data_IF_643046724957
#
_entry.id   IF_643046724957
#
_cell.length_a   1.000
_cell.length_b   1.000
_cell.length_c   1.000
_cell.angle_alpha   90.00
_cell.angle_beta   90.00
_cell.angle_gamma   90.00
#
_symmetry.space_group_name_H-M   'P 1'
#
loop_
_entity.id
_entity.type
_entity.pdbx_description
1 polymer ?
#
# COMPACT_ATOMS: atom_id res chain seq x y z
N UNK A 1 -10.22 0.14 -10.37
CA UNK A 1 -10.04 -0.76 -9.38
C UNK A 1 -9.76 -0.22 -8.48
N UNK A 2 -9.62 -0.01 -7.48
CA UNK A 2 -8.46 0.34 -5.98
C UNK A 2 -7.91 -1.23 -5.37
N UNK A 3 -6.86 -1.33 -5.56
CA UNK A 3 -6.34 -2.82 -4.87
C UNK A 3 -6.30 -2.38 -3.71
N UNK A 4 -7.25 -3.03 -3.07
CA UNK A 4 -7.17 -3.03 -1.20
C UNK A 4 -6.09 -3.57 -0.90
N UNK A 5 -5.33 -2.71 -0.59
CA UNK A 5 -3.73 -3.21 -0.04
C UNK A 5 -4.52 -3.57 1.29
N UNK A 6 -4.45 -4.84 1.36
CA UNK A 6 -4.65 -5.66 2.89
C UNK A 6 -3.73 -5.29 3.63
N UNK A 7 -3.83 -3.96 4.31
CA UNK A 7 -3.07 -4.23 5.62
C UNK A 7 -3.40 -4.55 6.54
N UNK A 8 -2.69 -5.81 6.91
CA UNK A 8 -3.21 -6.65 8.09
C UNK A 8 -3.54 -5.76 8.97
N UNK A 9 -5.02 -5.41 9.90
CA UNK A 9 -5.50 -4.96 10.82
C UNK A 9 -4.48 -5.64 12.10
N UNK A 10 -4.71 -4.46 12.84
CA UNK A 10 -4.05 -5.07 14.28
C UNK A 10 -5.28 -6.33 14.93
N UNK A 11 -6.33 -6.15 14.40
CA UNK A 11 -7.54 -7.36 15.50
C UNK A 11 -7.25 -8.54 14.51
N UNK A 12 -6.82 -8.28 13.34
CA UNK A 12 -6.38 -9.78 12.95
C UNK A 12 -5.57 -10.56 13.77
N UNK A 13 -4.25 -9.86 13.41
CA UNK A 13 -3.54 -10.62 13.95
C UNK A 13 -3.23 -10.59 15.47
N UNK A 14 -4.23 -9.47 16.18
CA UNK A 14 -4.91 -10.16 17.86
C UNK A 14 -5.60 -11.57 17.65
N UNK A 15 -6.22 -11.59 17.00
CA UNK A 15 -7.48 -12.82 16.60
C UNK A 15 -5.67 -14.21 16.03
N UNK A 16 -5.13 -14.17 15.38
CA UNK A 16 -4.32 -15.17 15.38
C UNK A 16 -3.43 -15.66 16.27
N UNK A 17 -3.00 -14.34 16.94
CA UNK A 17 -2.37 -14.96 18.48
C UNK A 17 -2.99 -15.00 19.28
N UNK A 18 -4.07 -14.87 19.46
CA UNK A 18 -4.60 -15.91 20.58
C UNK A 18 -5.76 -17.31 20.51
N UNK A 19 -5.87 -17.59 18.60
CA UNK A 19 -5.51 -18.57 18.84
C UNK A 19 -4.85 -19.58 18.56
N UNK A 20 -3.31 -19.00 18.15
CA UNK A 20 -1.93 -20.12 18.79
C UNK A 20 -1.67 -20.02 20.12
N UNK A 21 -2.09 -18.78 20.93
CA UNK A 21 -1.75 -19.07 22.63
C UNK A 21 -2.83 -20.20 22.93
N UNK A 22 -4.13 -20.20 22.45
CA UNK A 22 -5.19 -21.38 22.74
C UNK A 22 -4.60 -22.84 22.44
N UNK A 23 -4.35 -23.11 21.77
CA UNK A 23 -3.67 -24.01 20.77
C UNK A 23 -2.64 -24.81 21.76
N UNK A 24 -1.42 -23.68 21.58
CA UNK A 24 -0.35 -23.72 23.00
C UNK A 24 -0.72 -24.57 24.12
N UNK A 25 -1.37 -24.01 24.57
CA UNK A 25 -2.00 -23.99 25.87
C UNK A 25 -2.63 -25.59 25.97
N UNK A 26 -3.33 -25.57 24.66
CA UNK A 26 -3.98 -27.74 25.06
C UNK A 26 -2.94 -28.48 25.04
N UNK A 27 -1.81 -27.91 24.31
CA UNK A 27 -0.49 -29.04 23.64
C UNK A 27 -0.08 -28.81 24.90
N UNK A 28 0.66 -27.71 26.05
CA UNK A 28 0.89 -27.97 26.82
C UNK A 28 0.45 -28.46 27.87
N UNK A 29 -0.82 -28.51 28.13
CA UNK A 29 -1.75 -29.05 29.36
C UNK A 29 -2.19 -30.70 29.00
N UNK A 30 -1.72 -31.54 27.52
CA UNK A 30 -1.89 -32.51 27.34
C UNK A 30 -0.51 -33.33 27.20
N UNK A 31 0.39 -32.13 27.40
CA UNK A 31 1.89 -32.94 27.56
C UNK A 31 2.21 -32.94 29.36
N UNK A 32 1.32 -32.21 30.07
CA UNK A 32 1.50 -32.35 31.38
C UNK A 32 0.70 -33.58 31.78
N UNK A 33 -0.17 -33.73 31.48
CA UNK A 33 -1.22 -34.45 31.81
C UNK A 33 -0.41 -35.98 31.70
N UNK A 34 0.38 -36.00 30.40
CA UNK A 34 1.10 -37.54 30.65
C UNK A 34 2.33 -37.61 31.04
N UNK A 35 3.29 -36.54 31.44
CA UNK A 35 4.35 -36.50 31.70
C UNK A 35 4.47 -36.43 33.48
N UNK A 36 3.75 -35.60 33.98
CA UNK A 36 3.56 -35.45 35.48
C UNK A 36 3.00 -36.73 36.00
N UNK A 37 3.17 -36.94 37.14
CA UNK A 37 2.33 -38.09 38.11
C UNK A 37 1.46 -36.94 38.37
N UNK A 38 0.21 -37.98 39.23
CA UNK A 38 -0.80 -37.21 39.91
C UNK A 38 -1.05 -36.13 40.80
N UNK A 39 0.38 -35.92 41.18
CA UNK A 39 -0.06 -34.73 42.79
C UNK A 39 0.04 -33.54 42.64
N UNK A 40 0.20 -33.26 41.46
CA UNK A 40 -0.19 -31.61 41.41
C UNK A 40 -1.82 -31.17 40.65
N UNK A 41 -2.73 -31.48 41.80
CA UNK A 41 -3.79 -30.74 41.28
C UNK A 41 -4.24 -29.46 41.06
N UNK A 42 -2.95 -28.38 41.21
CA UNK A 42 -2.91 -27.73 41.28
C UNK A 42 -2.37 -26.35 40.01
N UNK A 43 -2.01 -27.49 39.23
CA UNK A 43 -1.18 -27.49 37.20
C UNK A 43 -2.64 -26.45 36.79
N UNK A 44 -3.97 -27.42 37.14
CA UNK A 44 -4.96 -27.09 36.37
C UNK A 44 -5.62 -25.75 36.41
N UNK A 45 -5.02 -25.20 37.46
CA UNK A 45 -5.51 -23.70 37.46
C UNK A 45 -5.06 -22.66 36.63
N UNK A 46 -3.32 -23.05 36.58
CA UNK A 46 -2.72 -22.26 35.82
C UNK A 46 -3.74 -22.26 34.18
N UNK A 47 -3.82 -23.31 33.63
CA UNK A 47 -4.11 -23.75 32.26
C UNK A 47 -4.96 -22.58 31.99
N UNK A 48 -6.65 -23.50 33.40
CA UNK A 48 -7.52 -22.78 33.24
C UNK A 48 -7.78 -20.98 33.29
N UNK A 49 -6.64 -20.94 34.14
CA UNK A 49 -6.62 -18.66 34.33
C UNK A 49 -6.34 -18.17 32.91
N UNK A 50 -4.80 -19.13 32.24
CA UNK A 50 -4.57 -18.80 31.18
C UNK A 50 -5.26 -18.76 29.98
N UNK A 51 -6.07 -19.74 29.56
CA UNK A 51 -7.05 -20.35 28.71
C UNK A 51 -8.40 -19.08 28.96
N UNK A 52 -8.76 -18.47 29.77
CA UNK A 52 -9.35 -17.37 29.92
C UNK A 52 -9.15 -16.09 30.04
N UNK A 53 -7.45 -15.66 30.20
CA UNK A 53 -6.96 -14.57 29.60
C UNK A 53 -6.91 -14.84 27.89
N UNK A 54 -6.64 -16.25 27.84
CA UNK A 54 -6.75 -16.22 25.37
C UNK A 54 -7.64 -15.76 25.42
N UNK A 55 -9.42 -16.40 25.80
CA UNK A 55 -10.75 -15.75 26.06
C UNK A 55 -10.76 -14.45 25.82
N UNK A 56 -10.70 -13.87 26.81
CA UNK A 56 -10.12 -12.19 26.88
C UNK A 56 -9.76 -11.37 26.04
N UNK A 57 -8.48 -12.01 25.46
CA UNK A 57 -7.86 -11.45 24.63
C UNK A 57 -8.68 -11.59 22.94
N UNK A 58 -9.00 -12.74 22.99
CA UNK A 58 -9.88 -12.82 21.70
C UNK A 58 -11.08 -12.36 21.34
N UNK A 59 -11.83 -12.11 22.87
CA UNK A 59 -13.02 -10.95 23.07
C UNK A 59 -12.50 -9.65 22.08
N UNK A 60 -11.39 -9.35 22.86
CA UNK A 60 -10.94 -7.98 22.64
C UNK A 60 -10.60 -7.74 21.12
N UNK A 61 -10.12 -8.96 20.30
CA UNK A 61 -9.86 -8.32 18.84
C UNK A 61 -10.77 -8.68 17.80
N UNK A 62 -12.56 -9.28 18.71
CA UNK A 62 -13.50 -9.14 18.19
C UNK A 62 -14.18 -7.35 18.70
N UNK A 63 -14.05 -7.31 19.63
CA UNK A 63 -14.50 -5.72 20.42
C UNK A 63 -14.26 -4.55 19.33
N UNK A 64 -14.91 -4.36 18.10
CA UNK A 64 -14.67 -3.04 17.18
C UNK A 64 -14.86 -2.06 18.06
N UNK A 65 -15.84 -2.03 18.88
CA UNK A 65 -16.15 -0.37 19.37
C UNK A 65 -15.81 0.00 20.31
N UNK A 66 -14.82 -0.55 21.27
CA UNK A 66 -13.31 -0.30 21.85
C UNK A 66 -12.25 -0.62 21.27
N UNK A 67 -12.47 -1.32 20.48
CA UNK A 67 -11.02 -0.67 19.64
C UNK A 67 -10.86 0.73 19.27
N UNK A 68 -12.14 1.03 18.85
CA UNK A 68 -12.66 2.89 18.19
C UNK A 68 -12.59 3.44 19.94
N UNK A 69 -13.21 3.45 20.64
CA UNK A 69 -13.31 4.16 21.81
C UNK A 69 -11.59 3.98 22.87
N UNK A 70 -10.67 3.14 22.50
CA UNK A 70 -9.66 3.29 23.51
C UNK A 70 -8.19 4.15 22.39
N UNK A 71 -8.53 3.65 21.09
CA UNK A 71 -7.86 4.76 20.21
C UNK A 71 -6.37 4.11 20.47
N UNK A 72 -5.28 4.45 20.31
CA UNK A 72 -3.98 4.26 20.52
C UNK A 72 -3.45 3.82 21.98
N UNK A 73 -4.56 3.83 22.69
CA UNK A 73 -4.41 3.01 24.08
C UNK A 73 -4.76 1.81 24.53
N UNK A 74 -5.33 1.11 23.38
CA UNK A 74 -6.13 -0.20 23.20
C UNK A 74 -4.78 -1.41 23.02
N UNK A 75 -3.94 -1.20 21.96
CA UNK A 75 -2.38 -1.94 22.15
C UNK A 75 -1.60 -2.24 23.30
N UNK A 76 -1.32 -0.96 23.76
CA UNK A 76 -0.65 -1.08 25.13
C UNK A 76 -1.25 -1.06 26.23
N UNK A 77 -2.74 -1.14 26.70
CA UNK A 77 -3.53 -1.92 27.76
C UNK A 77 -3.36 -3.83 27.39
N UNK A 78 -3.34 -4.16 26.35
CA UNK A 78 -3.67 -5.26 25.86
C UNK A 78 -2.25 -5.89 26.01
N UNK A 79 -1.07 -5.20 25.86
CA UNK A 79 -0.03 -5.75 26.04
C UNK A 79 0.17 -6.12 27.92
N UNK A 80 -0.01 -5.04 28.51
CA UNK A 80 -0.21 -4.90 29.72
C UNK A 80 -0.79 -6.03 30.67
N UNK A 81 -2.38 -6.18 30.04
CA UNK A 81 -3.01 -7.51 30.27
C UNK A 81 -2.35 -8.56 29.98
N UNK A 82 -1.70 -8.89 28.67
CA UNK A 82 -1.01 -10.18 28.61
C UNK A 82 -0.18 -10.44 29.60
N UNK A 83 0.85 -9.46 29.86
CA UNK A 83 1.84 -10.11 30.20
C UNK A 83 1.98 -10.09 31.97
N UNK A 84 1.10 -8.99 32.46
CA UNK A 84 0.86 -9.17 33.66
C UNK A 84 0.16 -10.12 34.33
N UNK A 85 -0.95 -10.46 33.21
CA UNK A 85 -1.74 -11.72 33.36
C UNK A 85 -1.28 -12.84 33.31
N UNK A 86 -0.23 -13.28 32.04
CA UNK A 86 0.51 -14.33 32.28
C UNK A 86 1.44 -14.79 33.41
N UNK A 87 2.15 -13.39 33.75
CA UNK A 87 3.00 -13.72 35.03
C UNK A 87 1.88 -13.70 36.60
N UNK A 88 1.10 -12.95 36.54
CA UNK A 88 0.08 -13.31 37.55
C UNK A 88 -0.16 -14.65 38.07
N UNK A 89 -0.40 -15.17 36.84
CA UNK A 89 -0.97 -16.77 36.64
C UNK A 89 -0.20 -17.74 36.94
N UNK A 90 1.29 -17.78 36.57
CA UNK A 90 2.32 -18.56 37.37
C UNK A 90 2.51 -18.77 38.81
N UNK A 91 2.26 -17.04 39.40
CA UNK A 91 2.65 -17.14 40.91
C UNK A 91 1.16 -17.70 41.82
N UNK A 92 0.11 -17.19 41.54
CA UNK A 92 -1.46 -17.48 41.98
C UNK A 92 -1.40 -19.12 41.75
N UNK A 93 -0.97 -19.69 40.64
CA UNK A 93 -1.50 -21.13 40.95
C UNK A 93 -0.44 -21.96 41.06
N UNK A 94 1.02 -21.85 41.01
CA UNK A 94 1.65 -22.49 41.49
C UNK A 94 2.23 -22.64 42.76
N UNK A 95 1.87 -23.03 43.67
CA UNK A 95 1.75 -22.66 45.56
C UNK A 95 2.80 -23.70 45.79
N UNK A 96 4.10 -23.64 46.81
CA UNK A 96 5.05 -24.56 47.13
C UNK A 96 5.79 -25.09 46.18
N UNK A 97 5.79 -25.25 44.73
CA UNK A 97 6.90 -26.56 44.41
C UNK A 97 7.42 -25.60 43.08
N UNK A 98 8.69 -25.62 42.96
CA UNK A 98 8.96 -24.76 41.43
C UNK A 98 8.35 -25.35 40.62
N UNK A 99 7.52 -24.02 39.76
CA UNK A 99 6.59 -24.21 38.55
C UNK A 99 7.47 -25.64 37.52
N UNK A 100 6.99 -26.88 37.38
CA UNK A 100 7.30 -27.64 36.15
C UNK A 100 7.77 -27.11 34.92
N UNK A 101 9.10 -27.59 34.33
CA UNK A 101 9.76 -26.70 33.11
C UNK A 101 8.65 -26.65 32.11
N UNK A 102 7.25 -26.73 32.12
CA UNK A 102 6.08 -26.69 31.17
C UNK A 102 5.57 -25.55 31.56
N UNK A 103 5.42 -25.17 32.75
CA UNK A 103 4.50 -23.75 33.51
C UNK A 103 5.45 -22.43 32.85
N UNK A 104 6.96 -22.87 33.03
CA UNK A 104 7.66 -21.75 32.92
C UNK A 104 7.64 -21.48 31.69
N UNK A 105 7.88 -22.58 30.77
CA UNK A 105 7.82 -22.25 29.29
C UNK A 105 6.49 -21.89 28.53
N UNK A 106 5.51 -21.73 29.31
CA UNK A 106 4.21 -21.09 29.24
C UNK A 106 4.40 -20.16 28.97
N UNK A 107 4.73 -19.55 30.10
CA UNK A 107 4.78 -18.00 30.33
C UNK A 107 5.55 -17.09 29.58
N UNK A 108 7.13 -17.90 29.31
CA UNK A 108 8.01 -16.94 28.12
C UNK A 108 7.65 -17.40 27.29
N UNK A 109 6.92 -18.21 26.23
CA UNK A 109 6.61 -17.66 25.11
C UNK A 109 5.25 -17.12 25.10
N UNK A 110 4.57 -16.34 25.74
CA UNK A 110 3.48 -15.54 25.50
C UNK A 110 3.98 -14.17 25.75
N UNK A 111 5.06 -13.99 26.77
CA UNK A 111 6.07 -12.82 26.53
C UNK A 111 6.90 -12.60 25.34
N UNK A 112 7.05 -13.61 24.98
CA UNK A 112 7.80 -13.26 23.37
C UNK A 112 6.41 -12.68 22.41
N UNK A 113 5.30 -13.14 22.58
CA UNK A 113 4.90 -12.62 21.53
C UNK A 113 4.29 -11.39 22.11
N UNK A 114 3.99 -11.35 23.05
CA UNK A 114 4.18 -9.42 23.56
C UNK A 114 4.76 -8.47 23.56
N UNK A 115 6.50 -9.02 23.25
CA UNK A 115 7.62 -8.24 22.71
C UNK A 115 7.85 -8.67 21.30
N UNK A 116 6.68 -9.08 20.80
CA UNK A 116 6.96 -9.07 18.99
C UNK A 116 5.93 -7.60 19.04
N UNK A 117 4.89 -8.00 19.36
CA UNK A 117 3.63 -6.99 19.40
C UNK A 117 4.21 -5.13 19.62
N UNK A 118 4.86 -5.49 20.52
CA UNK A 118 5.45 -4.35 21.10
C UNK A 118 6.84 -3.65 20.19
N UNK A 119 7.71 -4.50 19.93
CA UNK A 119 8.54 -4.40 18.94
C UNK A 119 8.21 -3.83 17.33
N UNK A 120 7.22 -4.31 17.03
CA UNK A 120 6.69 -4.00 15.45
C UNK A 120 5.83 -3.04 15.69
N UNK A 121 5.35 -2.05 16.88
CA UNK A 121 4.59 -1.01 16.96
C UNK A 121 5.55 0.32 17.25
N UNK A 122 6.24 -0.21 18.88
CA UNK A 122 7.22 0.83 19.12
C UNK A 122 8.69 0.83 18.89
N UNK A 123 9.00 2.11 19.53
CA UNK A 123 10.12 2.70 19.10
C UNK A 123 11.43 1.95 20.76
N UNK A 124 12.40 1.54 20.34
CA UNK A 124 13.50 0.90 20.91
C UNK A 124 13.38 0.99 22.44
N UNK A 125 12.95 2.49 23.01
CA UNK A 125 12.29 2.50 24.44
C UNK A 125 11.78 2.27 25.08
N UNK A 126 10.81 2.03 24.23
CA UNK A 126 9.79 1.33 24.74
C UNK A 126 9.59 -0.48 24.94
N UNK A 127 10.48 -0.69 23.90
CA UNK A 127 10.80 -2.51 23.99
C UNK A 127 11.73 -2.61 25.43
N UNK A 128 12.60 -1.46 25.78
CA UNK A 128 13.64 -1.71 26.74
C UNK A 128 12.49 -1.40 28.04
N UNK A 129 11.76 -0.48 28.09
CA UNK A 129 10.82 -0.41 29.18
C UNK A 129 9.58 -1.85 29.34
N UNK A 130 9.35 -2.34 28.27
CA UNK A 130 8.60 -3.88 28.31
C UNK A 130 9.41 -4.50 28.97
N UNK A 131 10.89 -5.01 28.48
CA UNK A 131 11.50 -5.75 29.18
C UNK A 131 12.20 -5.09 30.70
N UNK A 132 12.29 -4.37 30.78
CA UNK A 132 13.00 -4.37 32.53
C UNK A 132 11.07 -4.37 33.16
N UNK A 133 10.24 -3.87 32.74
CA UNK A 133 9.15 -3.70 33.27
C UNK A 133 8.65 -5.09 33.74
N UNK A 134 8.98 -6.11 32.61
CA UNK A 134 8.31 -7.72 32.77
C UNK A 134 9.28 -8.29 33.85
N UNK A 135 10.53 -8.18 33.92
CA UNK A 135 11.37 -8.74 34.60
C UNK A 135 11.49 -8.30 36.14
N UNK A 136 11.07 -6.67 36.55
CA UNK A 136 10.46 -6.01 37.54
C UNK A 136 9.31 -6.92 38.16
N UNK A 137 8.19 -6.75 37.55
CA UNK A 137 7.37 -7.51 38.01
C UNK A 137 7.64 -8.90 37.80
N UNK A 138 7.98 -9.48 37.84
CA UNK A 138 8.59 -11.10 37.76
C UNK A 138 9.13 -11.40 39.14
N UNK A 139 10.04 -10.32 39.28
CA UNK A 139 10.84 -10.37 40.29
C UNK A 139 9.95 -10.11 41.63
N UNK A 140 9.08 -9.26 41.39
CA UNK A 140 8.24 -8.23 42.15
C UNK A 140 7.15 -9.40 42.78
N UNK A 141 6.99 -10.30 41.98
CA UNK A 141 5.86 -11.50 42.25
C UNK A 141 6.53 -12.55 43.23
N UNK A 142 7.68 -12.77 42.32
CA UNK A 142 8.62 -14.08 43.11
C UNK A 142 8.90 -13.50 44.39
N UNK A 143 9.17 -11.93 44.83
CA UNK A 143 9.69 -11.61 46.25
C UNK A 143 8.34 -12.01 47.54
N UNK A 144 7.03 -11.59 46.62
CA UNK A 144 5.69 -11.57 47.29
C UNK A 144 5.25 -12.81 47.55
N UNK A 145 5.41 -13.86 47.04
CA UNK A 145 5.12 -15.02 47.25
C UNK A 145 5.98 -16.31 47.28
N UNK A 146 6.93 -16.28 47.23
CA UNK A 146 8.17 -17.15 47.73
C UNK A 146 8.91 -16.43 48.75
N UNK A 147 9.25 -15.34 48.66
CA UNK A 147 10.70 -14.73 49.09
C UNK A 147 11.65 -15.20 48.48
N UNK A 148 13.36 -14.47 48.57
CA UNK A 148 14.42 -14.21 48.19
C UNK A 148 15.40 -15.54 48.17
N UNK A 149 14.83 -15.86 49.57
CA UNK A 149 16.20 -16.97 50.23
C UNK A 149 15.62 -18.35 49.68
N UNK A 150 14.87 -18.74 49.69
CA UNK A 150 14.45 -19.90 48.90
C UNK A 150 15.13 -20.90 47.20
N UNK A 151 15.04 -21.69 47.33
CA UNK A 151 15.46 -22.78 45.90
C UNK A 151 14.64 -22.24 45.12
N UNK A 152 13.82 -21.66 45.08
CA UNK A 152 13.33 -21.02 44.13
C UNK A 152 14.26 -19.49 43.54
N UNK A 153 14.12 -18.50 44.25
CA UNK A 153 14.91 -17.37 43.61
C UNK A 153 16.28 -18.10 42.84
N UNK A 154 17.03 -18.71 43.89
CA UNK A 154 18.49 -19.47 43.14
C UNK A 154 18.01 -19.98 41.80
N UNK A 155 17.13 -20.50 41.14
CA UNK A 155 17.02 -20.56 39.67
C UNK A 155 15.94 -19.65 38.87
N UNK A 156 15.26 -18.28 39.41
CA UNK A 156 14.47 -17.61 39.13
C UNK A 156 15.17 -16.71 38.67
N UNK A 157 16.15 -15.76 39.55
CA UNK A 157 16.79 -15.16 39.12
C UNK A 157 17.49 -15.18 37.77
N UNK A 158 18.22 -16.15 37.96
CA UNK A 158 19.21 -16.24 36.73
C UNK A 158 18.48 -16.36 35.50
N UNK A 159 17.61 -17.32 35.25
CA UNK A 159 16.43 -17.37 34.31
C UNK A 159 16.32 -16.13 33.61
N UNK A 160 15.84 -15.45 34.80
CA UNK A 160 14.88 -14.24 34.40
C UNK A 160 15.66 -12.89 33.87
N UNK A 161 16.78 -12.85 34.23
CA UNK A 161 18.20 -12.05 33.51
C UNK A 161 18.32 -12.56 32.37
N UNK A 162 18.60 -13.61 31.96
CA UNK A 162 19.15 -14.42 30.90
C UNK A 162 17.50 -14.08 30.15
N UNK A 163 16.41 -14.17 30.03
CA UNK A 163 15.40 -13.83 29.41
C UNK A 163 15.32 -12.05 28.84
N UNK A 164 15.27 -11.70 30.29
CA UNK A 164 15.70 -10.31 29.86
C UNK A 164 16.67 -9.69 28.68
N UNK A 165 17.41 -9.97 28.80
CA UNK A 165 19.18 -10.08 27.88
C UNK A 165 18.44 -10.64 26.25
N UNK A 166 17.74 -11.81 26.18
CA UNK A 166 17.37 -12.61 25.37
C UNK A 166 16.34 -11.39 24.64
N UNK A 167 15.24 -10.87 25.79
CA UNK A 167 14.24 -10.31 24.98
C UNK A 167 14.45 -8.82 24.16
N UNK A 168 15.63 -8.46 24.69
CA UNK A 168 16.79 -6.98 24.42
C UNK A 168 17.10 -7.26 23.21
N UNK A 169 17.55 -8.56 23.00
CA UNK A 169 18.46 -8.48 21.64
C UNK A 169 17.50 -9.05 20.32
N UNK A 170 16.49 -9.69 20.98
CA UNK A 170 15.57 -10.41 19.70
C UNK A 170 14.30 -9.21 19.96
N UNK A 171 13.81 -8.29 20.27
CA UNK A 171 12.98 -6.62 20.32
C UNK A 171 13.73 -6.04 19.90
N UNK A 172 15.60 -6.14 19.84
CA UNK A 172 16.13 -5.20 18.60
C UNK A 172 16.14 -5.79 17.54
N UNK A 173 16.40 -6.57 17.34
CA UNK A 173 16.39 -7.25 15.78
C UNK A 173 14.80 -7.26 15.33
N UNK A 174 14.14 -7.67 15.72
CA UNK A 174 12.74 -7.04 15.33
C UNK A 174 12.61 -5.58 14.51
N UNK A 175 13.07 -4.66 15.68
CA UNK A 175 12.60 -3.00 15.84
C UNK A 175 13.58 -2.89 14.26
N UNK A 176 14.69 -3.80 14.14
CA UNK A 176 15.63 -2.94 13.32
C UNK A 176 15.24 -3.24 11.72
N UNK A 177 14.63 -4.50 11.90
CA UNK A 177 13.88 -5.39 10.51
C UNK A 177 12.84 -4.05 10.49
N UNK A 178 11.77 -4.55 11.35
CA UNK A 178 10.63 -3.25 10.86
C UNK A 178 11.11 -2.03 10.55
N UNK A 179 12.02 -1.80 11.26
CA UNK A 179 12.37 -0.11 10.72
C UNK A 179 13.10 0.06 9.31
N UNK A 180 13.54 -0.90 8.45
CA UNK A 180 14.14 -1.31 7.63
C UNK A 180 13.39 -1.34 6.51
N UNK A 181 12.25 -2.34 6.99
CA UNK A 181 11.83 -2.25 5.91
C UNK A 181 10.38 -1.30 5.83
N UNK A 182 10.12 -0.62 6.65
CA UNK A 182 9.42 0.79 6.32
C UNK A 182 10.03 1.61 5.52
N UNK A 183 11.38 2.03 5.73
CA UNK A 183 12.26 3.01 5.26
C UNK A 183 12.07 2.37 3.26
N UNK A 184 12.26 1.07 3.26
CA UNK A 184 12.28 0.47 2.03
C UNK A 184 11.29 1.18 1.20
N UNK A 185 9.53 0.37 2.00
CA UNK A 185 8.39 0.75 1.43
C UNK A 185 8.31 2.61 1.30
N UNK A 186 8.55 3.42 2.10
CA UNK A 186 8.58 4.47 1.70
C UNK A 186 9.47 5.21 0.65
N UNK A 187 10.68 4.80 0.32
CA UNK A 187 11.43 4.93 -0.74
C UNK A 187 11.04 4.19 -1.92
N UNK A 188 10.12 3.49 -2.19
CA UNK A 188 9.47 2.78 -3.15
C UNK A 188 8.33 3.88 -3.29
N UNK A 189 7.74 4.15 -2.58
CA UNK A 189 6.29 5.34 -2.71
C UNK A 189 6.78 6.44 -3.13
N UNK A 190 7.83 6.93 -2.83
CA UNK A 190 8.81 7.93 -3.31
C UNK A 190 9.62 8.02 -4.58
N UNK A 191 10.06 6.87 -5.10
CA UNK A 191 10.53 6.30 -6.48
C UNK A 191 9.35 6.30 -7.78
N UNK A 192 7.76 5.78 -6.82
CA UNK A 192 6.76 5.59 -7.75
C UNK A 192 5.80 7.05 -8.08
N UNK A 193 5.86 7.91 -7.12
CA UNK A 193 5.47 8.98 -7.28
C UNK A 193 6.10 10.05 -8.26
N UNK A 194 7.50 10.21 -8.38
CA UNK A 194 8.62 11.01 -8.83
C UNK A 194 8.50 9.96 -10.53
N UNK A 195 8.32 8.80 -10.41
CA UNK A 195 8.38 8.41 -12.17
C UNK A 195 6.78 8.85 -12.60
N UNK A 196 5.73 8.43 -11.76
CA UNK A 196 4.96 9.03 -12.09
C UNK A 196 4.33 10.56 -12.62
N UNK A 197 5.13 11.34 -12.01
CA UNK A 197 5.15 12.75 -12.12
C UNK A 197 6.06 13.23 -13.82
N UNK A 198 7.63 12.35 -13.91
CA UNK A 198 8.57 12.48 -15.06
C UNK A 198 7.73 12.11 -16.34
N UNK A 199 7.01 10.61 -15.82
CA UNK A 199 5.85 10.29 -17.01
C UNK A 199 5.38 11.75 -17.46
N UNK A 200 4.36 11.82 -16.75
CA UNK A 200 3.15 13.04 -16.94
C UNK A 200 4.17 14.26 -17.67
N UNK A 201 4.65 14.59 -17.35
CA UNK A 201 5.93 15.80 -17.91
C UNK A 201 6.66 15.56 -18.80
N UNK A 202 7.03 14.03 -18.98
CA UNK A 202 8.10 14.34 -20.16
C UNK A 202 6.12 13.69 -21.36
N UNK A 203 5.39 13.07 -21.84
CA UNK A 203 3.99 13.49 -21.95
C UNK A 203 3.94 14.73 -22.66
N UNK A 204 4.13 15.91 -21.47
CA UNK A 204 3.54 17.23 -21.58
C UNK A 204 4.42 17.50 -22.75
N UNK A 205 5.83 17.37 -22.57
CA UNK A 205 7.09 18.05 -23.51
C UNK A 205 6.67 17.45 -24.95
N UNK A 206 6.61 16.35 -25.04
CA UNK A 206 6.55 15.53 -26.28
C UNK A 206 5.63 15.85 -26.85
N UNK A 207 4.21 16.43 -26.35
CA UNK A 207 3.18 16.76 -27.27
C UNK A 207 3.07 18.17 -27.69
N UNK A 208 4.39 19.05 -26.94
CA UNK A 208 4.27 20.08 -27.29
C UNK A 208 5.46 20.08 -28.28
N UNK A 209 6.34 19.50 -28.01
CA UNK A 209 7.48 19.53 -29.26
C UNK A 209 6.91 19.22 -30.63
N UNK A 210 6.14 18.31 -30.61
CA UNK A 210 5.43 17.62 -31.65
C UNK A 210 4.58 18.76 -32.33
N UNK A 211 3.59 19.37 -31.50
CA UNK A 211 2.96 20.42 -32.09
C UNK A 211 3.59 21.87 -32.26
N UNK A 212 4.86 22.27 -31.93
CA UNK A 212 6.11 22.76 -32.36
C UNK A 212 6.60 22.37 -33.79
N UNK A 213 6.51 21.05 -33.72
CA UNK A 213 7.25 20.39 -34.81
C UNK A 213 6.23 20.84 -36.47
N UNK A 214 5.24 20.18 -35.70
CA UNK A 214 3.76 20.43 -36.59
C UNK A 214 3.72 21.97 -37.10
N UNK A 215 3.65 22.90 -36.45
CA UNK A 215 3.58 24.17 -36.88
C UNK A 215 4.52 24.99 -38.10
N UNK A 216 6.02 24.02 -37.82
CA UNK A 216 7.44 24.53 -38.35
C UNK A 216 6.98 24.17 -40.07
N UNK A 217 6.58 22.78 -39.98
CA UNK A 217 6.30 21.88 -41.10
C UNK A 217 5.03 22.52 -42.13
N UNK A 218 3.52 22.98 -41.33
CA UNK A 218 2.85 23.49 -41.31
C UNK A 218 3.10 25.07 -42.67
N UNK A 219 4.24 25.70 -41.62
CA UNK A 219 4.94 27.55 -42.07
C UNK A 219 5.54 26.88 -43.42
N UNK A 220 6.05 26.21 -43.16
CA UNK A 220 7.05 25.87 -44.51
C UNK A 220 6.14 25.55 -45.71
N UNK A 221 5.24 24.46 -45.62
CA UNK A 221 4.43 24.16 -46.96
C UNK A 221 3.64 25.33 -47.08
N UNK A 222 3.00 26.11 -46.28
CA UNK A 222 2.46 27.30 -46.53
C UNK A 222 3.01 28.42 -46.90
N UNK A 223 4.27 28.78 -46.70
CA UNK A 223 5.13 29.57 -46.81
C UNK A 223 5.29 29.72 -48.72
N UNK A 224 5.91 28.32 -48.81
CA UNK A 224 6.05 27.64 -50.28
C UNK A 224 5.28 27.69 -51.54
N UNK A 225 3.86 27.30 -51.09
CA UNK A 225 2.80 27.32 -51.53
C UNK A 225 1.99 28.68 -51.81
N UNK A 226 2.55 29.79 -51.07
CA UNK A 226 1.86 30.79 -51.27
C UNK A 226 3.05 32.24 -52.08
N UNK A 227 4.67 31.40 -51.94
CA UNK A 227 5.16 32.24 -52.71
C UNK A 227 5.24 31.57 -54.86
N UNK A 228 5.01 30.42 -54.44
CA UNK A 228 4.79 29.57 -55.89
C UNK A 228 3.60 30.07 -56.25
N UNK A 229 2.42 30.58 -55.45
CA UNK A 229 1.11 31.25 -55.96
C UNK A 229 1.22 32.62 -56.53
N UNK A 230 2.31 32.99 -55.67
CA UNK A 230 3.04 34.30 -56.02
C UNK A 230 3.71 35.05 -57.47
N UNK A 231 4.39 34.10 -57.53
CA UNK A 231 4.87 33.77 -58.76
C UNK A 231 4.05 33.47 -60.23
N UNK A 232 3.30 32.88 -59.89
CA UNK A 232 1.81 32.26 -61.03
C UNK A 232 1.12 33.37 -61.37
N UNK A 233 1.05 34.25 -60.20
CA UNK A 233 0.06 35.22 -60.79
C UNK A 233 1.10 36.49 -61.07
N UNK A 234 2.17 36.83 -60.84
CA UNK A 234 2.86 37.74 -61.91
C UNK A 234 3.09 36.89 -62.95
N UNK A 235 2.81 36.19 -63.23
CA UNK A 235 2.71 35.28 -64.61
C UNK A 235 1.98 35.91 -65.40
N UNK A 236 0.78 35.86 -64.53
CA UNK A 236 -0.65 35.93 -65.22
C UNK A 236 -0.62 37.19 -65.58
N UNK A 237 -0.46 38.59 -64.75
CA UNK A 237 -0.52 39.63 -64.86
C UNK A 237 0.73 39.71 -66.23
N UNK A 238 1.87 39.42 -66.38
CA UNK A 238 2.80 39.75 -67.84
C UNK A 238 2.22 39.25 -68.76
N UNK A 239 1.36 38.10 -68.92
CA UNK A 239 0.65 37.52 -69.93
C UNK A 239 -0.54 38.32 -70.56
N UNK A 240 -1.40 38.57 -69.29
CA UNK A 240 -2.65 39.33 -69.60
C UNK A 240 -2.77 40.30 -71.34
N UNK A 241 -1.86 41.25 -71.49
CA UNK A 241 -1.74 41.66 -72.55
C UNK A 241 -1.34 40.93 -73.89
N UNK A 242 -0.61 40.14 -73.64
CA UNK A 242 -0.24 39.11 -74.77
C UNK A 242 -0.96 38.15 -75.07
N UNK A 243 -2.20 37.19 -74.46
CA UNK A 243 -2.85 36.13 -74.71
C UNK A 243 -4.01 36.30 -73.56
N UNK A 244 -5.03 37.08 -73.48
CA UNK A 244 -6.16 36.96 -72.31
C UNK A 244 -6.36 35.56 -72.48
N UNK A 245 -6.80 34.50 -73.15
CA UNK A 245 -7.39 33.52 -72.95
C UNK A 245 -6.34 32.25 -72.52
N UNK A 246 -5.22 32.57 -72.34
CA UNK A 246 -4.42 31.66 -71.74
C UNK A 246 -4.39 32.01 -70.33
N UNK A 247 -3.96 33.74 -70.21
CA UNK A 247 -3.77 34.04 -68.95
C UNK A 247 -4.61 34.02 -68.23
N UNK A 248 -5.90 33.80 -68.71
CA UNK A 248 -7.66 33.30 -67.81
C UNK A 248 -7.66 31.83 -67.21
N UNK A 249 -6.77 31.00 -68.73
CA UNK A 249 -6.72 29.43 -67.88
C UNK A 249 -5.34 29.43 -66.75
N UNK A 250 -4.95 30.16 -67.19
CA UNK A 250 -3.54 30.26 -65.80
C UNK A 250 -4.21 30.94 -64.72
N UNK A 251 -5.04 31.80 -64.45
CA UNK A 251 -5.79 32.16 -63.28
C UNK A 251 -6.56 31.12 -62.59
N UNK A 252 -7.57 30.76 -63.49
CA UNK A 252 -8.32 29.40 -63.05
C UNK A 252 -7.18 28.11 -62.09
N UNK A 253 -6.62 27.49 -62.74
CA UNK A 253 -5.46 27.16 -62.35
C UNK A 253 -5.50 27.66 -61.12
N UNK A 254 -4.58 28.35 -60.57
CA UNK A 254 -4.24 29.02 -59.66
C UNK A 254 -5.21 29.16 -58.34
N UNK A 255 -6.44 29.53 -59.11
CA UNK A 255 -7.75 29.76 -57.90
C UNK A 255 -7.77 28.20 -57.69
N UNK A 256 -8.21 27.06 -58.19
CA UNK A 256 -7.91 26.27 -57.98
C UNK A 256 -7.52 25.12 -56.95
N UNK A 257 -5.44 25.92 -57.59
CA UNK A 257 -4.22 25.39 -56.62
C UNK A 257 -4.91 25.67 -55.10
N UNK A 258 -5.28 27.23 -54.96
CA UNK A 258 -5.47 27.83 -53.87
C UNK A 258 -6.46 27.29 -52.97
N UNK A 259 -7.75 27.01 -54.08
CA UNK A 259 -9.13 25.99 -52.91
C UNK A 259 -8.64 25.00 -52.45
N UNK A 260 -7.37 24.36 -53.24
CA UNK A 260 -7.34 22.76 -52.61
C UNK A 260 -6.54 22.98 -51.70
N UNK A 261 -5.27 23.84 -51.66
CA UNK A 261 -4.42 24.22 -50.42
C UNK A 261 -4.87 24.54 -49.36
N UNK A 262 -5.55 25.53 -49.35
CA UNK A 262 -6.33 26.08 -48.33
C UNK A 262 -7.32 24.66 -47.76
N UNK A 263 -7.74 24.04 -48.77
CA UNK A 263 -8.79 22.57 -47.91
C UNK A 263 -7.41 21.71 -47.18
N UNK A 264 -6.62 21.44 -47.51
CA UNK A 264 -5.38 20.59 -46.96
C UNK A 264 -4.91 20.68 -45.57
N UNK A 265 -4.71 22.43 -45.75
CA UNK A 265 -4.47 23.15 -44.62
C UNK A 265 -4.97 23.02 -42.97
N UNK A 266 -6.57 23.62 -43.70
CA UNK A 266 -7.77 23.76 -42.55
C UNK A 266 -7.95 22.17 -42.03
N UNK A 267 -7.51 21.02 -43.16
CA UNK A 267 -7.41 19.35 -42.36
C UNK A 267 -6.57 19.32 -41.42
N UNK A 268 -5.30 19.46 -42.00
CA UNK A 268 -4.38 19.28 -41.35
C UNK A 268 -4.73 19.98 -39.76
N UNK A 269 -4.72 21.54 -39.74
CA UNK A 269 -5.43 22.09 -38.17
C UNK A 269 -5.99 21.79 -37.95
N UNK A 270 -6.77 20.93 -38.11
CA UNK A 270 -8.07 20.25 -37.57
C UNK A 270 -7.56 18.93 -36.78
N UNK A 271 -6.67 18.33 -37.22
CA UNK A 271 -6.48 17.31 -36.43
C UNK A 271 -5.50 17.56 -35.33
N UNK A 272 -4.60 18.90 -35.72
CA UNK A 272 -3.77 19.37 -34.57
C UNK A 272 -4.90 20.25 -33.26
N UNK A 273 -5.57 20.81 -34.11
CA UNK A 273 -6.54 21.10 -32.56
C UNK A 273 -7.83 20.04 -31.72
N UNK A 274 -7.87 19.17 -32.35
CA UNK A 274 -8.64 17.87 -31.58
C UNK A 274 -7.40 17.02 -31.18
N UNK A 275 -7.29 17.20 -29.89
CA UNK A 275 -7.22 15.84 -28.74
C UNK A 275 -9.12 15.99 -29.07
N UNK A 276 -9.81 15.04 -29.74
CA UNK A 276 -10.99 14.77 -30.25
C UNK A 276 -11.51 14.23 -28.70
N UNK A 277 -10.37 13.54 -28.00
CA UNK A 277 -10.73 12.95 -26.19
C UNK A 277 -11.45 13.99 -25.24
N UNK A 278 -10.14 15.40 -25.47
CA UNK A 278 -10.29 15.77 -24.09
C UNK A 278 -11.94 16.54 -24.06
N UNK A 279 -12.11 17.35 -25.63
CA UNK A 279 -13.70 18.20 -25.51
C UNK A 279 -14.63 17.07 -25.60
N UNK A 280 -14.36 15.81 -26.68
CA UNK A 280 -16.09 15.26 -26.38
C UNK A 280 -15.88 13.42 -26.05
N UNK A 281 -14.92 13.28 -25.27
CA UNK A 281 -15.16 11.69 -25.13
C UNK A 281 -14.40 11.00 -25.97
N UNK A 282 -13.69 9.83 -26.24
CA UNK A 282 -13.26 8.24 -26.79
C UNK A 282 -14.81 7.83 -27.61
N UNK A 283 -16.14 7.92 -26.97
CA UNK A 283 -17.23 7.25 -27.25
C UNK A 283 -17.84 8.31 -28.34
N UNK A 284 -17.63 9.48 -28.84
CA UNK A 284 -18.27 10.82 -29.19
C UNK A 284 -17.16 10.99 -30.18
N UNK A 285 -16.08 10.55 -29.99
CA UNK A 285 -14.77 10.75 -31.34
C UNK A 285 -15.15 9.75 -32.48
N UNK A 286 -15.38 8.56 -31.83
CA UNK A 286 -15.65 7.00 -32.26
C UNK A 286 -16.51 7.57 -33.65
N UNK A 287 -17.71 7.86 -32.76
CA UNK A 287 -19.17 7.87 -33.44
C UNK A 287 -18.90 8.81 -34.94
N UNK A 288 -18.49 10.32 -34.13
CA UNK A 288 -18.26 11.36 -35.47
C UNK A 288 -17.33 10.82 -37.07
N UNK A 289 -16.19 9.88 -36.64
CA UNK A 289 -15.20 9.01 -37.05
C UNK A 289 -16.10 8.11 -38.08
N UNK A 290 -16.93 7.61 -37.46
CA UNK A 290 -17.55 6.77 -38.24
C UNK A 290 -18.86 6.68 -38.90
N UNK A 291 -19.62 7.92 -38.62
CA UNK A 291 -20.35 8.81 -39.62
C UNK A 291 -19.75 8.94 -40.67
N UNK A 292 -18.50 9.78 -40.58
CA UNK A 292 -17.95 10.66 -41.48
C UNK A 292 -17.40 9.44 -42.59
N UNK A 293 -16.64 8.12 -41.93
CA UNK A 293 -16.01 7.46 -42.77
C UNK A 293 -17.65 6.76 -44.08
N UNK A 294 -18.82 6.58 -43.20
CA UNK A 294 -19.84 6.13 -43.67
C UNK A 294 -20.52 6.84 -44.82
N UNK A 295 -20.19 8.32 -44.20
CA UNK A 295 -20.60 9.33 -45.05
C UNK A 295 -19.71 9.27 -46.78
N UNK A 296 -18.71 9.25 -47.05
CA UNK A 296 -17.41 8.75 -47.83
C UNK A 296 -18.09 7.92 -48.75
N UNK A 297 -18.11 6.75 -47.96
CA UNK A 297 -18.35 5.22 -48.51
C UNK A 297 -20.03 5.10 -49.09
N UNK A 298 -20.87 5.78 -48.64
CA UNK A 298 -22.22 5.90 -48.73
C UNK A 298 -22.63 4.23 -48.53
N UNK A 299 -22.54 4.02 -47.44
CA UNK A 299 -22.66 2.88 -46.42
C UNK A 299 -24.00 3.34 -44.98
N UNK A 300 -24.56 2.30 -45.22
CA UNK A 300 -25.24 1.94 -43.52
C UNK A 300 -24.52 1.87 -42.32
N UNK A 301 -24.23 2.36 -41.78
CA UNK A 301 -23.63 2.57 -40.44
C UNK A 301 -24.71 2.18 -39.14
N UNK A 302 -24.34 1.17 -38.58
CA UNK A 302 -24.64 1.06 -37.12
C UNK A 302 -23.73 0.47 -36.55
N UNK A 303 -24.03 1.87 -35.33
CA UNK A 303 -22.63 2.25 -34.31
C UNK A 303 -22.89 1.57 -32.93
N UNK A 304 -22.40 0.64 -32.19
CA UNK A 304 -22.56 0.42 -30.71
C UNK A 304 -21.90 0.46 -30.12
N UNK A 305 -21.52 1.92 -28.83
CA UNK A 305 -20.37 2.09 -28.50
C UNK A 305 -20.99 2.78 -26.65
N UNK A 306 -20.34 1.89 -25.73
CA UNK A 306 -20.34 2.35 -24.31
C UNK A 306 -20.33 3.69 -24.21
N UNK A 307 -21.48 4.14 -23.41
CA UNK A 307 -21.46 5.24 -22.93
C UNK A 307 -20.05 6.23 -21.85
N UNK A 308 -19.25 4.90 -21.41
CA UNK A 308 -18.55 5.47 -20.51
C UNK A 308 -17.45 4.29 -20.80
N UNK A 309 -15.94 4.69 -21.27
CA UNK A 309 -15.35 4.42 -21.35
C UNK A 309 -13.73 4.28 -20.38
N UNK A 310 -12.76 3.93 -19.67
CA UNK A 310 -12.29 4.18 -18.34
C UNK A 310 -11.19 5.30 -18.97
N UNK A 311 -11.17 5.97 -18.73
CA UNK A 311 -9.92 6.92 -19.40
C UNK A 311 -8.44 6.37 -18.71
#
# INVERSE_FOLDING_TARGET
MKATETKVSVSQILRIVAGLWLGYLVVLAIIDWNLTPPRNQFSYGYYVASGLTAFTILGLGWWGRGQEWLGQAFLPLIIILMSGLSIASKYLFTSEFLPGPFISTGVQTFLLIALVLTAWQYHWRHIAIFCFGTAAFNLGMLFLTVGLEGRAAFFEIPITILQTGSFLVVGYFINALVMQLRIQQTTLEQANTQLTHYASTLEHLTISRERNRMARELHDTLAHTLSALSVQLETVKAYWHVDSEAAQTMLDRSLDATRSGLQETRRALKSLRASPLDDLGLSLALKKMAESAAKRANLKLDLTVPDQIPS
#
